data_IF_126321602740
#
_entry.id   IF_126321602740
#
_cell.length_a   1.000
_cell.length_b   1.000
_cell.length_c   1.000
_cell.angle_alpha   90.00
_cell.angle_beta   90.00
_cell.angle_gamma   90.00
#
_symmetry.space_group_name_H-M   'P 1'
#
loop_
_entity.id
_entity.type
_entity.pdbx_description
1 polymer ?
#
# COMPACT_ATOMS: atom_id res chain seq x y z
N UNK A 1 0.99 68.36 0.26
CA UNK A 1 1.17 68.99 -0.92
C UNK A 1 3.13 67.94 -1.38
N UNK A 2 3.03 66.72 -1.76
CA UNK A 2 4.73 66.10 -1.25
C UNK A 2 4.78 65.94 -2.89
N UNK A 3 5.20 66.67 -3.43
CA UNK A 3 6.33 66.26 -5.34
C UNK A 3 6.61 65.00 -5.25
N UNK A 4 5.86 64.12 -5.26
CA UNK A 4 6.09 62.14 -5.73
C UNK A 4 7.17 62.50 -6.85
N UNK A 5 8.68 62.87 -6.52
CA UNK A 5 9.71 62.76 -7.33
C UNK A 5 9.83 61.72 -8.59
N UNK A 6 8.91 61.29 -9.97
CA UNK A 6 9.24 60.41 -10.27
C UNK A 6 10.48 59.13 -10.35
N UNK A 7 11.58 60.10 -10.70
CA UNK A 7 13.02 60.12 -11.16
C UNK A 7 12.94 58.88 -9.42
N UNK A 8 12.65 59.15 -8.41
CA UNK A 8 13.28 58.40 -7.09
C UNK A 8 12.41 57.07 -7.33
N UNK A 9 11.24 57.31 -7.68
CA UNK A 9 10.48 56.24 -7.36
C UNK A 9 10.93 54.97 -8.82
N UNK A 10 11.49 55.22 -9.92
CA UNK A 10 11.76 54.63 -10.84
C UNK A 10 13.50 53.75 -10.58
N UNK A 11 14.33 54.61 -9.61
CA UNK A 11 15.19 54.10 -8.69
C UNK A 11 15.16 53.18 -7.98
N UNK A 12 13.76 53.50 -7.02
CA UNK A 12 13.44 52.21 -6.46
C UNK A 12 12.56 50.54 -7.08
N UNK A 13 12.42 51.38 -7.81
CA UNK A 13 11.47 50.24 -8.63
C UNK A 13 12.54 48.86 -9.02
N UNK A 14 13.84 49.70 -10.21
CA UNK A 14 14.97 49.22 -10.69
C UNK A 14 15.86 48.54 -9.78
N UNK A 15 16.02 48.95 -8.72
CA UNK A 15 16.47 48.11 -6.91
C UNK A 15 16.13 47.05 -7.19
N UNK A 16 14.91 47.24 -6.38
CA UNK A 16 13.79 45.61 -6.16
C UNK A 16 13.63 44.93 -6.98
N UNK A 17 13.78 45.09 -8.62
CA UNK A 17 13.95 44.08 -9.85
C UNK A 17 14.85 43.66 -9.91
N UNK A 18 16.02 44.48 -9.66
CA UNK A 18 17.89 43.97 -9.38
C UNK A 18 17.75 42.73 -8.16
N UNK A 19 17.12 43.19 -7.04
CA UNK A 19 16.97 42.49 -5.76
C UNK A 19 16.60 41.09 -5.85
N UNK A 20 15.21 41.34 -6.71
CA UNK A 20 14.34 40.02 -7.15
C UNK A 20 14.85 38.96 -7.80
N UNK A 21 15.75 39.16 -8.68
CA UNK A 21 16.40 38.56 -10.10
C UNK A 21 17.69 38.32 -9.54
N UNK A 22 18.42 39.09 -8.40
CA UNK A 22 19.19 37.89 -7.48
C UNK A 22 18.51 36.89 -6.83
N UNK A 23 17.84 37.33 -6.25
CA UNK A 23 17.06 36.06 -5.19
C UNK A 23 16.29 34.98 -5.99
N UNK A 24 16.20 35.13 -6.91
CA UNK A 24 15.60 33.84 -8.06
C UNK A 24 17.12 33.40 -8.61
N UNK A 25 18.18 33.61 -8.94
CA UNK A 25 19.44 32.96 -8.72
C UNK A 25 20.21 32.51 -8.18
N UNK A 26 20.03 32.69 -7.00
CA UNK A 26 20.57 31.53 -6.01
C UNK A 26 19.63 31.03 -5.33
N UNK A 27 18.14 30.96 -5.95
CA UNK A 27 17.51 29.01 -5.48
C UNK A 27 18.43 27.99 -5.56
N UNK A 28 18.82 27.37 -3.95
CA UNK A 28 19.57 26.31 -4.09
C UNK A 28 18.76 25.24 -4.55
N UNK A 29 19.23 24.44 -6.07
CA UNK A 29 18.65 23.80 -6.68
C UNK A 29 18.68 22.39 -5.38
N UNK A 30 18.08 22.51 -4.80
CA UNK A 30 17.92 20.89 -3.76
C UNK A 30 18.39 19.88 -5.22
N UNK A 31 19.28 19.09 -5.53
CA UNK A 31 19.62 17.83 -5.65
C UNK A 31 18.57 17.20 -5.07
N UNK A 32 17.62 15.98 -5.23
CA UNK A 32 17.39 14.81 -4.37
C UNK A 32 18.50 14.46 -4.40
N UNK A 33 18.96 14.44 -3.07
CA UNK A 33 19.87 13.84 -2.28
C UNK A 33 19.18 12.16 -2.09
N UNK A 34 19.35 11.39 -3.53
CA UNK A 34 20.14 10.13 -3.13
C UNK A 34 20.55 9.59 -1.98
N UNK A 35 19.69 8.65 -1.12
CA UNK A 35 20.45 8.33 0.00
C UNK A 35 20.98 6.50 -0.55
N UNK A 36 22.00 6.32 -0.70
CA UNK A 36 23.18 5.16 -0.93
C UNK A 36 23.58 5.01 0.52
N UNK A 37 23.41 3.78 0.84
CA UNK A 37 24.15 3.17 2.38
C UNK A 37 25.14 2.20 2.32
N UNK A 38 26.09 1.98 2.38
CA UNK A 38 26.77 0.75 2.48
C UNK A 38 26.30 -0.60 3.34
N UNK A 39 26.21 -1.53 2.82
CA UNK A 39 25.85 -2.91 4.01
C UNK A 39 26.72 -3.84 4.11
N UNK A 40 26.67 -4.41 4.29
CA UNK A 40 27.82 -6.24 4.56
C UNK A 40 26.91 -7.50 3.42
N UNK A 41 27.43 -8.16 2.81
CA UNK A 41 27.18 -9.23 2.26
C UNK A 41 27.62 -10.48 2.49
N UNK A 42 27.07 -11.58 2.83
CA UNK A 42 27.19 -12.99 2.98
C UNK A 42 27.38 -13.45 1.51
N UNK A 43 26.83 -13.27 0.30
CA UNK A 43 26.97 -13.49 -1.01
C UNK A 43 27.08 -12.76 -2.31
N UNK A 44 27.90 -13.05 -3.30
CA UNK A 44 28.30 -12.42 -4.27
C UNK A 44 26.71 -11.88 -5.06
N UNK A 45 26.82 -10.15 -4.33
CA UNK A 45 25.96 -9.20 -5.27
C UNK A 45 26.12 -8.70 -6.40
N UNK A 46 25.49 -8.76 -7.58
CA UNK A 46 25.85 -7.85 -8.81
C UNK A 46 25.06 -6.66 -8.71
N UNK A 47 26.01 -5.75 -9.39
CA UNK A 47 25.06 -4.46 -10.34
C UNK A 47 23.58 -4.66 -10.19
N UNK A 48 22.90 -4.11 -10.07
CA UNK A 48 21.05 -3.92 -10.57
C UNK A 48 20.30 -5.04 -9.93
N UNK A 49 21.02 -6.01 -9.07
CA UNK A 49 20.32 -6.72 -8.22
C UNK A 49 19.13 -5.86 -7.46
N UNK A 50 18.14 -6.57 -7.25
CA UNK A 50 17.10 -5.96 -5.97
C UNK A 50 17.64 -6.66 -4.30
N UNK A 51 17.97 -5.86 -3.84
CA UNK A 51 18.56 -6.46 -2.18
C UNK A 51 17.25 -6.45 -1.11
N UNK A 52 17.59 -6.82 0.11
CA UNK A 52 16.37 -6.49 1.08
C UNK A 52 17.67 -6.93 2.39
N UNK A 53 17.12 -6.58 3.35
CA UNK A 53 18.04 -5.94 4.86
C UNK A 53 17.57 -7.95 5.10
N UNK A 54 18.98 -8.42 5.37
CA UNK A 54 18.96 -9.80 5.91
C UNK A 54 17.90 -10.00 7.55
N UNK A 55 17.50 -11.19 7.48
CA UNK A 55 16.32 -11.38 8.94
C UNK A 55 16.74 -11.35 10.22
N UNK A 56 18.08 -11.50 10.54
CA UNK A 56 19.37 -11.69 11.26
C UNK A 56 20.25 -10.95 11.92
N UNK A 57 20.30 -9.91 10.36
CA UNK A 57 21.23 -8.91 10.92
C UNK A 57 20.40 -7.71 9.63
N UNK A 58 20.32 -6.99 10.23
CA UNK A 58 20.17 -5.86 9.26
C UNK A 58 20.96 -4.62 8.92
N UNK A 59 22.63 -4.80 9.25
CA UNK A 59 23.42 -4.34 8.77
C UNK A 59 24.17 -5.23 7.23
N UNK A 60 23.45 -6.37 6.85
CA UNK A 60 23.63 -7.42 5.65
C UNK A 60 22.12 -7.43 4.95
N UNK A 61 23.01 -7.17 3.12
CA UNK A 61 21.70 -7.35 2.53
C UNK A 61 21.76 -8.89 1.79
N UNK A 62 20.63 -9.50 1.27
CA UNK A 62 20.44 -10.27 0.49
C UNK A 62 19.70 -10.18 -0.62
N UNK A 63 19.85 -11.06 -2.08
CA UNK A 63 18.89 -10.72 -2.68
C UNK A 63 17.41 -11.35 -2.68
N UNK A 64 16.45 -10.80 -3.00
CA UNK A 64 15.36 -11.15 -2.24
C UNK A 64 14.57 -11.36 -3.78
N UNK A 65 13.24 -12.17 -3.75
CA UNK A 65 12.40 -12.82 -4.35
C UNK A 65 10.83 -11.95 -4.07
N UNK A 66 9.98 -12.53 -5.24
CA UNK A 66 8.16 -11.94 -4.64
C UNK A 66 7.70 -11.81 -3.51
N UNK A 67 8.46 -13.16 -2.74
CA UNK A 67 7.54 -13.87 -1.59
C UNK A 67 8.79 -12.74 -0.66
N UNK A 68 9.82 -12.28 -0.43
CA UNK A 68 10.32 -11.35 0.30
C UNK A 68 9.82 -9.92 0.11
N UNK A 69 8.87 -9.80 -0.12
CA UNK A 69 8.78 -8.53 -0.99
C UNK A 69 8.33 -7.49 0.47
N UNK A 70 8.33 -7.81 1.66
CA UNK A 70 8.51 -6.95 2.56
C UNK A 70 9.53 -6.45 3.07
N UNK A 71 10.73 -6.85 2.79
CA UNK A 71 12.22 -6.77 3.16
C UNK A 71 12.68 -5.85 2.16
N UNK A 72 11.88 -5.03 0.96
CA UNK A 72 12.19 -4.72 -0.18
C UNK A 72 13.18 -3.38 0.62
N UNK A 73 14.54 -3.03 0.36
CA UNK A 73 14.97 -2.13 0.38
C UNK A 73 15.95 -1.19 -0.42
N UNK A 74 16.37 -2.04 -1.73
CA UNK A 74 16.85 -1.30 -2.36
C UNK A 74 17.91 -2.12 -4.06
N UNK A 75 18.19 -0.85 -4.59
CA UNK A 75 19.27 -2.01 -5.37
C UNK A 75 20.58 -1.87 -5.02
N UNK A 76 21.33 -2.59 -5.56
CA UNK A 76 22.64 -2.52 -5.50
C UNK A 76 23.84 -1.84 -6.75
N UNK A 77 24.22 -0.86 -6.25
CA UNK A 77 24.68 0.01 -7.22
C UNK A 77 26.34 0.30 -7.30
N UNK A 78 26.76 0.78 -7.95
CA UNK A 78 28.43 1.18 -7.86
C UNK A 78 28.84 2.07 -7.10
N UNK A 79 30.26 1.93 -6.63
CA UNK A 79 30.60 2.95 -5.50
C UNK A 79 30.78 3.97 -6.58
N UNK A 80 30.48 4.53 -7.68
CA UNK A 80 31.30 5.63 -8.17
C UNK A 80 30.22 6.74 -8.56
N UNK A 81 28.35 5.72 -8.13
CA UNK A 81 27.63 5.78 -8.86
C UNK A 81 26.33 6.88 -8.14
N UNK A 82 26.65 7.37 -7.01
CA UNK A 82 25.90 7.88 -5.47
C UNK A 82 26.57 9.63 -5.21
N UNK A 83 26.10 10.29 -5.29
CA UNK A 83 26.47 11.61 -5.48
C UNK A 83 26.81 11.33 -3.81
N UNK A 84 26.30 10.67 -2.41
CA UNK A 84 26.29 10.79 -1.13
C UNK A 84 26.88 8.90 -0.72
N UNK A 85 27.63 9.01 0.28
CA UNK A 85 27.97 7.66 0.02
C UNK A 85 28.21 7.64 1.57
N UNK A 86 27.16 6.90 2.14
CA UNK A 86 27.14 6.49 3.71
C UNK A 86 27.58 5.27 4.10
N UNK A 87 28.62 4.87 4.50
CA UNK A 87 29.29 3.56 4.80
C UNK A 87 30.32 3.71 5.73
N UNK A 88 30.75 2.29 6.10
CA UNK A 88 32.26 2.19 6.62
C UNK A 88 32.79 1.18 5.72
N UNK A 89 34.54 1.23 6.06
CA UNK A 89 35.61 0.54 5.32
C UNK A 89 35.16 -0.98 5.06
N UNK A 90 33.96 -1.92 6.08
CA UNK A 90 33.65 -3.02 5.93
C UNK A 90 32.87 -3.09 5.32
N UNK A 91 31.59 -2.13 4.33
CA UNK A 91 30.70 -2.40 3.84
C UNK A 91 31.16 -1.79 2.39
N UNK A 92 31.45 -3.32 1.71
CA UNK A 92 31.41 -2.85 0.78
C UNK A 92 30.72 -3.25 -0.64
N UNK A 93 29.13 -3.15 -0.36
CA UNK A 93 28.30 -3.33 -1.05
C UNK A 93 27.08 -2.27 -0.95
N UNK A 94 26.90 -1.31 -2.18
CA UNK A 94 26.35 -0.02 -2.22
C UNK A 94 24.59 -0.36 -2.42
N UNK A 95 24.08 0.22 -1.75
CA UNK A 95 22.63 0.23 -2.03
C UNK A 95 21.60 1.87 -2.04
N UNK A 96 21.39 1.60 -2.99
CA UNK A 96 20.19 2.77 -3.16
C UNK A 96 18.57 2.53 -3.56
N UNK A 97 18.30 3.27 -2.17
CA UNK A 97 16.89 3.42 -1.95
C UNK A 97 16.29 4.58 -2.60
N UNK A 98 16.80 5.33 -3.42
CA UNK A 98 16.03 6.29 -4.03
C UNK A 98 16.75 6.69 -5.45
N UNK A 99 15.94 7.22 -6.33
CA UNK A 99 16.93 8.08 -7.52
C UNK A 99 16.98 6.90 -8.93
N UNK A 100 17.91 7.19 -9.98
CA UNK A 100 17.74 6.88 -11.21
C UNK A 100 18.71 5.85 -11.06
N UNK A 101 18.50 4.16 -10.85
CA UNK A 101 19.46 3.23 -11.32
C UNK A 101 19.21 2.14 -12.33
N UNK A 102 20.24 1.28 -12.67
CA UNK A 102 20.28 -0.06 -13.62
C UNK A 102 19.65 -0.94 -12.61
N UNK A 103 18.85 -1.49 -13.03
CA UNK A 103 17.81 -2.52 -12.51
C UNK A 103 18.23 -3.64 -13.58
N UNK A 104 18.30 -4.99 -12.90
CA UNK A 104 18.17 -6.25 -13.52
C UNK A 104 16.64 -6.83 -13.79
N UNK A 105 15.87 -6.38 -13.88
CA UNK A 105 14.49 -6.98 -14.67
C UNK A 105 14.56 -8.87 -15.16
N UNK A 106 13.10 -8.85 -15.58
CA UNK A 106 12.81 -10.21 -16.10
C UNK A 106 11.51 -9.97 -16.97
N UNK A 107 11.46 -10.61 -18.09
CA UNK A 107 10.18 -10.71 -18.82
C UNK A 107 8.59 -11.99 -18.23
N UNK A 108 9.33 -12.21 -16.57
CA UNK A 108 8.44 -12.87 -16.11
C UNK A 108 6.69 -12.51 -16.28
N UNK A 109 6.57 -11.29 -16.26
CA UNK A 109 5.02 -10.32 -15.90
C UNK A 109 5.26 -9.59 -17.25
N UNK A 110 5.65 -10.23 -18.30
CA UNK A 110 5.46 -9.52 -20.07
C UNK A 110 6.99 -8.42 -19.87
N UNK A 111 7.01 -7.78 -20.54
CA UNK A 111 7.56 -6.56 -21.38
C UNK A 111 7.20 -5.33 -20.21
N UNK A 112 8.52 -4.80 -20.28
CA UNK A 112 8.49 -3.38 -19.50
C UNK A 112 8.23 -2.14 -20.36
N UNK A 113 7.06 -1.24 -20.52
CA UNK A 113 7.20 0.25 -20.96
C UNK A 113 7.82 1.02 -20.08
N UNK A 114 8.06 2.10 -20.56
CA UNK A 114 8.37 3.51 -19.85
C UNK A 114 6.94 3.54 -19.08
N UNK A 115 7.75 4.25 -17.87
CA UNK A 115 6.22 4.12 -16.95
C UNK A 115 5.32 3.05 -15.97
N UNK A 116 5.73 1.82 -16.44
CA UNK A 116 5.27 0.76 -15.90
C UNK A 116 6.33 0.37 -14.53
N UNK A 117 5.43 0.50 -13.57
CA UNK A 117 5.77 -0.03 -12.31
C UNK A 117 6.74 -1.29 -11.95
N UNK A 118 8.30 -1.58 -11.44
CA UNK A 118 8.76 -2.43 -11.29
C UNK A 118 8.78 -3.28 -9.69
N UNK A 119 8.31 -3.92 -9.80
CA UNK A 119 8.58 -5.03 -8.25
C UNK A 119 9.67 -6.48 -8.23
N UNK A 120 9.97 -7.02 -7.23
CA UNK A 120 10.43 -8.15 -6.99
C UNK A 120 9.67 -9.58 -8.29
N UNK A 121 10.40 -10.30 -8.64
CA UNK A 121 10.26 -11.38 -9.50
C UNK A 121 10.44 -12.48 -8.51
N UNK A 122 10.36 -13.82 -9.03
CA UNK A 122 10.60 -14.66 -8.66
C UNK A 122 11.79 -15.53 -8.68
N UNK A 123 12.65 -14.66 -9.33
CA UNK A 123 14.22 -14.87 -9.47
C UNK A 123 14.78 -13.71 -8.29
N UNK A 124 15.45 -14.58 -7.12
CA UNK A 124 16.55 -13.60 -6.17
C UNK A 124 16.96 -12.51 -7.24
N UNK A 125 17.07 -11.28 -7.17
CA UNK A 125 17.73 -10.44 -7.01
C UNK A 125 17.21 -9.57 -8.25
N UNK A 126 16.11 -10.13 -9.16
CA UNK A 126 15.40 -9.58 -10.59
C UNK A 126 14.03 -8.55 -10.15
N UNK A 127 13.96 -7.87 -11.16
CA UNK A 127 12.65 -7.61 -11.06
C UNK A 127 11.99 -7.90 -12.06
N UNK A 128 10.45 -7.39 -11.68
CA UNK A 128 9.76 -8.04 -13.08
C UNK A 128 8.69 -6.44 -13.25
N UNK A 129 8.25 -6.33 -14.64
CA UNK A 129 6.40 -5.19 -13.94
C UNK A 129 5.89 -5.74 -13.48
N UNK A 130 5.44 -4.80 -12.43
CA UNK A 130 4.13 -4.97 -11.66
C UNK A 130 2.72 -4.93 -12.16
N UNK A 131 1.79 -5.66 -11.60
CA UNK A 131 0.77 -6.16 -12.06
C UNK A 131 -0.44 -5.62 -10.76
N UNK A 132 -1.75 -5.84 -10.96
CA UNK A 132 -2.29 -5.59 -9.73
C UNK A 132 -2.44 -6.40 -8.34
N UNK A 133 -1.22 -7.42 -8.12
CA UNK A 133 -0.98 -8.51 -7.11
C UNK A 133 0.15 -7.83 -6.44
N UNK A 134 0.80 -7.47 -6.39
CA UNK A 134 2.27 -7.14 -6.02
C UNK A 134 2.18 -6.04 -4.78
N UNK A 135 2.54 -6.44 -3.79
CA UNK A 135 1.67 -5.22 -2.89
C UNK A 135 3.06 -4.24 -2.58
N UNK A 136 4.29 -4.42 -2.85
CA UNK A 136 5.34 -3.27 -3.09
C UNK A 136 6.08 -3.43 -4.28
N UNK A 137 5.78 -2.03 -4.49
CA UNK A 137 7.16 -1.85 -5.83
C UNK A 137 8.64 -1.26 -5.68
N UNK A 138 9.65 -1.29 -6.32
CA UNK A 138 11.03 -0.93 -5.88
C UNK A 138 10.73 0.84 -6.78
N UNK A 139 9.84 0.81 -7.91
CA UNK A 139 10.00 2.48 -8.50
C UNK A 139 9.55 2.31 -9.84
N UNK A 140 9.60 3.21 -10.73
CA UNK A 140 9.04 3.34 -12.39
C UNK A 140 9.70 3.05 -13.07
N UNK A 141 9.68 2.03 -14.02
CA UNK A 141 10.56 1.73 -15.19
C UNK A 141 11.26 3.27 -16.17
N UNK A 142 12.23 4.15 -16.31
CA UNK A 142 12.45 4.84 -17.47
C UNK A 142 12.82 4.45 -18.66
N UNK A 143 13.20 3.52 -18.87
CA UNK A 143 13.44 2.32 -20.26
C UNK A 143 12.45 1.54 -20.47
N UNK A 144 12.37 1.10 -21.23
CA UNK A 144 11.76 0.15 -21.70
C UNK A 144 12.63 -1.24 -22.23
N UNK A 145 11.77 -2.83 -21.70
CA UNK A 145 12.61 -3.97 -21.87
C UNK A 145 11.90 -4.59 -22.42
N UNK A 146 11.87 -5.22 -24.25
CA UNK A 146 11.63 -5.98 -24.86
C UNK A 146 12.17 -7.28 -24.95
N UNK A 147 11.66 -8.52 -24.12
CA UNK A 147 11.88 -9.80 -24.22
C UNK A 147 12.37 -10.26 -25.83
N UNK A 148 11.16 -9.44 -26.83
CA UNK A 148 11.52 -10.34 -28.30
C UNK A 148 12.85 -9.60 -28.69
N UNK A 149 13.77 -8.50 -28.67
CA UNK A 149 14.75 -7.88 -28.84
C UNK A 149 15.82 -8.39 -28.26
N UNK A 150 17.19 -9.70 -29.52
CA UNK A 150 17.42 -10.22 -28.56
C UNK A 150 19.05 -9.67 -28.10
N UNK A 151 19.03 -8.01 -28.58
CA UNK A 151 19.95 -7.34 -28.41
C UNK A 151 19.90 -6.66 -26.83
N UNK A 152 18.60 -6.62 -26.08
CA UNK A 152 18.30 -6.31 -24.53
C UNK A 152 18.73 -6.98 -23.94
N UNK A 153 18.26 -8.75 -24.30
CA UNK A 153 19.07 -9.53 -23.23
C UNK A 153 20.04 -10.00 -23.36
N UNK A 154 20.72 -9.53 -21.42
CA UNK A 154 21.90 -9.68 -21.15
C UNK A 154 22.05 -11.08 -20.22
N UNK A 155 20.91 -12.02 -19.92
CA UNK A 155 21.00 -13.03 -19.54
C UNK A 155 19.47 -13.94 -19.79
N UNK A 156 19.48 -15.20 -19.78
CA UNK A 156 18.42 -16.10 -19.88
C UNK A 156 18.82 -17.25 -17.99
N UNK A 157 17.37 -16.78 -17.60
CA UNK A 157 17.39 -17.54 -16.61
C UNK A 157 16.30 -18.23 -16.37
N UNK A 158 16.27 -19.85 -16.17
CA UNK A 158 15.42 -20.64 -16.30
C UNK A 158 15.00 -20.79 -14.92
N UNK A 159 13.86 -20.42 -15.01
CA UNK A 159 12.72 -20.72 -13.62
C UNK A 159 12.03 -21.35 -13.66
N UNK A 160 11.37 -22.50 -12.12
CA UNK A 160 10.53 -23.21 -12.71
C UNK A 160 9.06 -22.75 -11.84
N UNK A 161 8.33 -23.09 -12.29
CA UNK A 161 7.31 -22.44 -12.47
C UNK A 161 6.12 -23.23 -10.66
N UNK A 162 5.30 -22.57 -10.00
CA UNK A 162 4.67 -23.28 -9.46
C UNK A 162 3.68 -24.81 -9.66
N UNK A 163 4.10 -25.15 -11.03
CA UNK A 163 3.29 -26.11 -11.14
C UNK A 163 5.00 -27.32 -12.39
N UNK A 164 5.82 -27.02 -11.77
CA UNK A 164 7.02 -27.56 -12.25
C UNK A 164 8.05 -27.36 -13.23
N UNK A 165 7.18 -26.47 -14.60
CA UNK A 165 7.26 -26.25 -15.75
C UNK A 165 8.50 -24.78 -15.67
N UNK A 166 9.54 -25.47 -16.51
CA UNK A 166 10.77 -24.70 -16.65
C UNK A 166 10.41 -23.69 -17.49
N UNK A 167 10.51 -22.02 -17.55
CA UNK A 167 10.10 -21.21 -18.28
C UNK A 167 11.84 -20.53 -18.11
N UNK A 168 11.81 -20.00 -19.67
CA UNK A 168 13.40 -19.71 -19.46
C UNK A 168 12.86 -18.18 -19.85
N UNK A 169 12.85 -16.98 -18.75
CA UNK A 169 13.12 -16.15 -18.43
C UNK A 169 13.73 -15.52 -19.01
N UNK A 170 13.80 -14.27 -19.83
CA UNK A 170 14.39 -13.21 -20.75
C UNK A 170 14.64 -12.20 -19.54
N UNK A 171 16.02 -12.21 -19.66
CA UNK A 171 16.57 -10.66 -18.05
C UNK A 171 17.74 -9.83 -18.90
N UNK A 172 17.19 -8.57 -18.80
CA UNK A 172 17.75 -7.02 -19.21
C UNK A 172 17.97 -6.50 -18.09
N UNK A 173 18.68 -5.30 -18.23
CA UNK A 173 18.87 -4.04 -17.83
C UNK A 173 18.12 -2.99 -18.01
N UNK A 174 17.39 -2.42 -17.23
CA UNK A 174 16.09 -1.27 -17.31
C UNK A 174 16.96 -0.38 -16.43
N UNK A 175 16.94 1.69 -16.69
CA UNK A 175 16.97 2.06 -15.99
C UNK A 175 15.50 2.12 -15.15
N UNK A 176 15.85 2.40 -13.82
CA UNK A 176 14.19 2.23 -12.47
C UNK A 176 14.53 3.83 -12.38
N UNK A 177 13.58 4.60 -11.97
CA UNK A 177 13.18 5.73 -11.01
C UNK A 177 12.91 5.18 -9.56
N UNK A 178 14.30 4.28 -8.80
CA UNK A 178 13.59 3.69 -7.38
C UNK A 178 13.26 5.14 -6.36
N UNK A 179 11.87 4.41 -6.29
CA UNK A 179 11.17 5.34 -4.81
C UNK A 179 10.40 4.03 -4.43
N UNK A 180 10.89 3.16 -3.24
CA UNK A 180 10.28 1.98 -2.95
C UNK A 180 8.89 2.66 -2.24
N UNK A 181 7.89 1.96 -2.44
CA UNK A 181 6.57 2.37 -2.24
C UNK A 181 5.74 1.25 -1.98
N UNK A 182 4.07 1.26 -1.69
CA UNK A 182 2.78 0.52 -1.92
C UNK A 182 2.57 0.62 -3.70
N UNK A 183 2.32 -0.40 -3.96
CA UNK A 183 2.15 -0.49 -5.42
C UNK A 183 0.76 0.43 -5.48
N UNK A 184 0.42 1.00 -6.50
CA UNK A 184 -0.65 2.46 -6.66
C UNK A 184 -1.80 1.37 -7.72
N UNK A 185 -1.39 -0.06 -7.85
CA UNK A 185 -2.26 -0.99 -9.00
C UNK A 185 -2.85 -1.93 -8.02
N UNK A 186 -2.77 -2.02 -6.60
CA UNK A 186 -2.66 -3.20 -6.13
C UNK A 186 -4.54 -3.45 -5.86
N UNK A 187 -4.96 -4.56 -6.41
CA UNK A 187 -6.23 -4.90 -6.45
C UNK A 187 -6.63 -5.70 -5.32
N UNK A 188 -7.27 -5.61 -4.18
CA UNK A 188 -6.72 -6.31 -2.76
C UNK A 188 -8.11 -7.82 -3.86
N UNK A 189 -7.82 -8.44 -4.11
CA UNK A 189 -8.24 -10.23 -4.66
C UNK A 189 -9.29 -10.62 -3.96
N UNK A 190 -9.90 -9.82 -2.41
CA UNK A 190 -10.98 -9.89 -1.98
C UNK A 190 -12.18 -8.92 -1.72
N UNK A 191 -12.69 -8.84 -3.09
CA UNK A 191 -13.61 -7.43 -3.01
C UNK A 191 -14.41 -7.67 -2.38
N UNK A 192 -14.93 -7.14 -1.26
CA UNK A 192 -16.11 -6.33 -0.23
C UNK A 192 -16.79 -5.45 -1.73
N UNK A 193 -18.04 -6.10 -1.57
CA UNK A 193 -18.97 -4.86 -2.50
C UNK A 193 -18.75 -3.95 -1.61
N UNK A 194 -18.55 -2.54 -3.09
CA UNK A 194 -18.33 -1.56 -2.35
C UNK A 194 -19.37 -0.83 -1.69
N UNK A 195 -20.60 -1.21 -1.32
CA UNK A 195 -21.39 -0.61 -0.74
C UNK A 195 -21.39 -1.57 1.13
N UNK A 196 -20.77 -2.41 1.07
CA UNK A 196 -20.83 -3.02 2.27
C UNK A 196 -19.37 -2.66 2.64
N UNK A 197 -18.24 -2.12 2.04
CA UNK A 197 -16.78 -1.07 2.41
C UNK A 197 -17.22 -0.39 2.86
N UNK A 198 -17.79 0.71 1.81
CA UNK A 198 -18.08 1.87 2.61
C UNK A 198 -19.02 1.89 4.00
N UNK A 199 -20.32 1.17 3.80
CA UNK A 199 -20.79 1.18 5.36
C UNK A 199 -19.90 0.57 6.37
N UNK A 200 -18.58 -0.01 6.48
CA UNK A 200 -17.71 -1.03 7.52
C UNK A 200 -16.73 0.04 7.10
N UNK A 201 -16.01 1.26 6.59
CA UNK A 201 -15.01 2.00 6.44
C UNK A 201 -15.76 3.10 7.61
N UNK A 202 -16.81 3.41 7.37
CA UNK A 202 -17.68 4.73 8.05
C UNK A 202 -17.65 4.57 9.17
N UNK A 203 -17.84 3.07 9.79
CA UNK A 203 -17.93 2.54 11.32
C UNK A 203 -16.39 2.73 11.85
N UNK A 204 -15.97 1.85 11.15
CA UNK A 204 -14.68 1.53 11.79
C UNK A 204 -13.85 3.09 11.48
N UNK A 205 -13.37 3.88 10.65
CA UNK A 205 -12.89 4.91 10.49
C UNK A 205 -11.44 4.45 9.93
N UNK A 206 -11.66 3.07 9.48
CA UNK A 206 -10.17 2.54 8.84
C UNK A 206 -10.62 1.92 7.60
N UNK A 207 -9.63 1.33 6.60
CA UNK A 207 -10.26 -0.24 5.45
C UNK A 207 -10.03 -0.95 6.73
N UNK A 208 -11.48 -1.88 6.41
CA UNK A 208 -10.98 -3.80 7.13
C UNK A 208 -11.07 -4.06 6.49
N UNK A 209 -10.77 -5.47 7.29
CA UNK A 209 -10.32 -6.61 6.06
C UNK A 209 -11.88 -7.85 5.96
N UNK A 210 -11.83 -7.83 4.66
CA UNK A 210 -13.47 -8.60 4.06
C UNK A 210 -14.36 -9.86 5.23
N UNK A 211 -12.71 -10.57 5.40
CA UNK A 211 -13.64 -11.07 6.72
C UNK A 211 -14.35 -10.66 7.98
N UNK A 212 -13.48 -9.85 8.48
CA UNK A 212 -14.14 -9.31 9.65
C UNK A 212 -15.29 -8.72 9.26
N UNK A 213 -16.01 -7.90 8.20
CA UNK A 213 -16.95 -7.51 7.66
C UNK A 213 -18.33 -8.47 7.58
N UNK A 214 -17.56 -10.04 6.47
CA UNK A 214 -18.78 -10.85 6.59
C UNK A 214 -18.68 -11.24 8.26
N UNK A 215 -18.14 -11.20 9.10
CA UNK A 215 -18.58 -12.14 10.19
C UNK A 215 -19.54 -11.10 10.95
N UNK A 216 -19.11 -9.43 11.10
CA UNK A 216 -19.92 -8.60 11.18
C UNK A 216 -21.22 -8.61 10.68
N UNK A 217 -21.60 -8.74 9.61
CA UNK A 217 -22.91 -8.94 8.85
C UNK A 217 -23.74 -10.44 9.63
N UNK A 218 -22.99 -11.30 9.31
CA UNK A 218 -23.70 -12.79 10.27
C UNK A 218 -24.05 -12.55 11.50
N UNK A 219 -23.26 -11.63 12.36
CA UNK A 219 -23.57 -11.09 13.67
C UNK A 219 -24.69 -10.73 13.90
N UNK A 220 -25.03 -9.55 12.99
CA UNK A 220 -26.18 -8.34 12.92
C UNK A 220 -27.38 -9.51 12.41
N UNK A 221 -27.12 -10.14 11.54
CA UNK A 221 -28.72 -11.06 10.86
C UNK A 221 -28.98 -11.93 11.70
N UNK A 222 -27.95 -12.56 12.80
CA UNK A 222 -28.29 -13.35 14.13
C UNK A 222 -28.97 -12.27 14.91
N UNK A 223 -28.52 -11.14 15.49
CA UNK A 223 -28.90 -10.42 16.37
C UNK A 223 -30.59 -10.13 16.25
N UNK A 224 -30.43 -9.73 15.00
CA UNK A 224 -31.62 -9.24 13.81
C UNK A 224 -33.12 -10.31 14.19
N UNK A 225 -32.72 -11.40 13.38
CA UNK A 225 -33.74 -12.59 13.92
C UNK A 225 -34.29 -13.33 14.86
N UNK A 226 -33.24 -12.61 15.70
CA UNK A 226 -33.21 -12.99 17.32
C UNK A 226 -34.45 -11.83 18.14
N UNK A 227 -34.33 -10.87 18.16
CA UNK A 227 -34.86 -9.81 17.94
C UNK A 227 -36.13 -9.45 17.80
N UNK A 228 -36.25 -9.88 16.51
CA UNK A 228 -37.48 -9.54 15.39
C UNK A 228 -38.34 -10.92 15.98
N UNK A 229 -37.91 -12.24 15.99
CA UNK A 229 -38.56 -13.31 16.78
C UNK A 229 -39.39 -13.12 18.20
N UNK A 230 -38.83 -12.23 18.90
CA UNK A 230 -38.83 -12.12 20.32
C UNK A 230 -39.86 -11.07 19.98
N UNK A 231 -39.59 -10.21 19.43
CA UNK A 231 -41.04 -9.22 19.06
C UNK A 231 -41.79 -9.60 18.89
N UNK A 232 -41.90 -10.34 17.67
CA UNK A 232 -43.01 -10.84 16.96
C UNK A 232 -43.72 -11.39 17.49
N UNK A 233 -43.20 -12.80 18.85
CA UNK A 233 -43.57 -13.45 19.60
C UNK A 233 -44.67 -12.82 21.07
N UNK A 234 -43.75 -11.95 20.57
CA UNK A 234 -45.03 -11.00 22.05
C UNK A 234 -45.94 -10.63 21.69
N UNK A 235 -46.06 -9.66 20.49
CA UNK A 235 -46.93 -9.01 20.24
C UNK A 235 -47.96 -9.94 19.62
N UNK A 236 -47.63 -11.23 18.95
CA UNK A 236 -49.27 -12.27 18.56
C UNK A 236 -49.52 -12.45 19.86
N UNK A 237 -48.49 -12.96 20.76
CA UNK A 237 -48.96 -13.66 22.08
C UNK A 237 -49.84 -12.37 22.95
N UNK A 238 -49.37 -11.02 23.13
CA UNK A 238 -50.18 -10.04 23.45
C UNK A 238 -51.63 -9.46 22.99
N UNK A 239 -51.62 -9.97 21.91
CA UNK A 239 -53.14 -9.43 20.95
C UNK A 239 -54.05 -10.70 21.34
N UNK A 240 -53.66 -11.80 21.28
CA UNK A 240 -54.43 -13.14 21.37
C UNK A 240 -54.75 -13.09 23.26
N UNK A 241 -53.75 -12.89 23.88
CA UNK A 241 -54.57 -12.30 25.21
C UNK A 241 -55.19 -11.58 25.71
N UNK A 242 -55.17 -10.49 24.93
CA UNK A 242 -55.99 -9.31 25.33
C UNK A 242 -57.56 -9.82 24.92
N UNK A 243 -57.66 -10.31 23.27
CA UNK A 243 -58.86 -10.41 22.43
C UNK A 243 -59.14 -11.23 23.95
N UNK A 244 -58.96 -12.32 24.54
CA UNK A 244 -59.56 -13.57 25.14
C UNK A 244 -59.78 -12.98 26.49
N UNK A 245 -59.19 -12.04 27.48
CA UNK A 245 -59.65 -11.61 28.67
C UNK A 245 -58.57 -10.05 28.29
N UNK A 246 -60.04 -9.25 28.04
CA UNK A 246 -59.55 -7.72 28.26
C UNK A 246 -59.32 -6.75 29.30
N UNK A 247 -60.14 -7.74 30.61
CA UNK A 247 -60.12 -6.92 31.85
C UNK A 247 -58.46 -7.27 32.02
N UNK A 248 -57.85 -7.97 32.10
CA UNK A 248 -56.25 -8.24 32.30
C UNK A 248 -55.16 -7.48 31.25
N UNK A 249 -55.64 -6.74 30.43
CA UNK A 249 -54.64 -5.40 29.90
C UNK A 249 -53.75 -5.10 30.17
N UNK A 250 -53.89 -4.22 31.19
CA UNK A 250 -52.83 -4.10 31.87
C UNK A 250 -51.63 -4.59 32.07
N UNK A 251 -51.84 -5.62 32.60
CA UNK A 251 -50.94 -6.60 32.72
C UNK A 251 -50.24 -7.25 31.84
N UNK A 252 -50.92 -7.53 30.39
CA UNK A 252 -50.36 -8.06 29.67
C UNK A 252 -49.61 -6.98 28.70
N UNK A 253 -49.86 -5.85 28.71
CA UNK A 253 -48.96 -4.56 28.37
C UNK A 253 -47.90 -4.21 28.87
N UNK A 254 -48.08 -4.79 29.96
CA UNK A 254 -46.25 -4.62 30.70
C UNK A 254 -45.42 -5.31 31.01
N UNK A 255 -45.61 -6.79 30.27
CA UNK A 255 -45.15 -8.10 29.72
C UNK A 255 -44.61 -7.89 28.63
N UNK A 256 -45.83 -7.71 27.60
CA UNK A 256 -45.14 -7.39 26.55
C UNK A 256 -44.38 -6.13 26.17
N UNK A 257 -44.00 -5.14 27.23
CA UNK A 257 -42.99 -3.87 26.96
C UNK A 257 -41.98 -4.61 27.76
N UNK A 258 -42.16 -5.39 28.69
CA UNK A 258 -40.63 -6.18 29.28
C UNK A 258 -39.87 -6.95 28.56
N UNK A 259 -41.04 -7.53 27.56
CA UNK A 259 -39.88 -8.26 26.00
C UNK A 259 -39.71 -7.70 25.17
N UNK A 260 -40.20 -6.40 24.79
CA UNK A 260 -39.69 -5.26 23.66
C UNK A 260 -38.65 -4.59 24.45
N UNK A 261 -38.36 -4.39 25.50
CA UNK A 261 -36.79 -3.49 26.01
C UNK A 261 -35.68 -5.28 25.97
N UNK A 262 -36.32 -6.17 26.10
CA UNK A 262 -35.15 -7.64 26.31
C UNK A 262 -34.87 -7.61 24.83
N UNK A 263 -35.43 -7.56 24.23
CA UNK A 263 -35.10 -7.64 22.35
C UNK A 263 -34.61 -6.44 21.93
N UNK A 264 -34.63 -5.12 22.17
CA UNK A 264 -34.30 -3.81 22.23
C UNK A 264 -32.57 -4.31 22.55
N UNK A 265 -32.21 -4.75 23.97
CA UNK A 265 -31.17 -4.70 24.86
C UNK A 265 -30.44 -5.83 23.73
N UNK A 266 -30.91 -6.86 23.77
CA UNK A 266 -30.45 -7.95 22.64
C UNK A 266 -29.86 -7.47 21.04
N UNK A 267 -30.62 -6.81 20.33
CA UNK A 267 -30.51 -5.84 19.43
C UNK A 267 -29.11 -5.02 19.82
N UNK A 268 -29.11 -3.87 20.23
CA UNK A 268 -27.99 -3.26 21.22
C UNK A 268 -26.82 -3.98 21.35
N UNK A 269 -27.01 -4.95 21.82
CA UNK A 269 -25.42 -5.74 22.25
C UNK A 269 -24.92 -6.36 21.04
N UNK A 270 -25.92 -6.82 19.83
CA UNK A 270 -25.33 -7.06 18.71
C UNK A 270 -24.70 -5.99 17.90
N UNK A 271 -24.93 -5.03 18.16
CA UNK A 271 -24.79 -3.47 17.17
C UNK A 271 -23.75 -3.00 18.04
N UNK A 272 -23.26 -3.17 19.20
CA UNK A 272 -22.33 -3.15 20.03
C UNK A 272 -20.98 -4.18 19.80
N UNK A 273 -21.59 -5.62 19.19
CA UNK A 273 -20.51 -6.50 19.18
C UNK A 273 -19.86 -6.18 17.71
N UNK A 274 -20.86 -5.69 16.87
CA UNK A 274 -20.41 -5.37 15.35
C UNK A 274 -19.56 -4.38 14.72
N UNK A 275 -19.31 -3.38 16.33
CA UNK A 275 -18.84 -2.34 16.55
C UNK A 275 -17.54 -2.73 16.73
N UNK A 276 -17.70 -3.38 18.09
CA UNK A 276 -16.28 -3.49 18.27
C UNK A 276 -15.10 -4.92 17.69
N UNK A 277 -15.61 -5.75 16.43
CA UNK A 277 -15.28 -6.59 15.54
C UNK A 277 -14.73 -5.81 14.32
N UNK A 278 -15.46 -5.00 14.38
CA UNK A 278 -15.02 -3.76 13.19
C UNK A 278 -13.34 -2.51 13.41
N UNK A 279 -13.65 -2.70 14.76
CA UNK A 279 -12.77 -1.78 15.32
C UNK A 279 -11.65 -2.43 15.79
N UNK A 280 -11.23 -3.59 16.16
CA UNK A 280 -10.35 -4.45 16.31
C UNK A 280 -10.01 -4.27 14.93
#
# INVERSE_FOLDING_TARGET
MIKRNKVVQHIIIGIISVTALLFVAVAPSFAEATVTQGYGADTLLQRGMIVGLQKDDPRKVEPINSDDYDRLHGVVIGANESAVLLGRDDEKVYVASGGRFPVLVSSQNGNIAVGDYVAASSVKGVGMRAGDIEPVILGKAIEAFDSGNQDEIKSAVTVKDNNGNEQRLAVGIVTVDVSIGKNPMLKSNNDLPTALRRASELVAGKPVSPIRVYMSLAILVVATAISGSLIYSAVRSSITAIGRNPLSKKAIMRGLFQVVIIGLIVFISGIFGVYLLLKL
#
